data_IF_833022522098
#
_entry.id   IF_833022522098
#
_cell.length_a   1.000
_cell.length_b   1.000
_cell.length_c   1.000
_cell.angle_alpha   90.00
_cell.angle_beta   90.00
_cell.angle_gamma   90.00
#
_symmetry.space_group_name_H-M   'P 1'
#
loop_
_entity.id
_entity.type
_entity.pdbx_description
1 polymer ?
#
# COMPACT_ATOMS: atom_id res chain seq x y z
N UNK A 1 2.47 -16.19 10.21
CA UNK A 1 2.44 -16.87 8.71
C UNK A 1 3.21 -15.90 7.67
N UNK A 2 4.51 -17.15 6.98
CA UNK A 2 5.21 -16.37 6.25
C UNK A 2 4.42 -16.26 4.86
N UNK A 3 4.72 -15.06 3.77
CA UNK A 3 4.33 -14.67 2.75
C UNK A 3 4.67 -15.76 1.86
N UNK A 4 3.45 -16.37 0.93
CA UNK A 4 3.90 -17.51 0.04
C UNK A 4 4.43 -16.89 -1.52
N UNK A 5 5.36 -17.14 -1.79
CA UNK A 5 6.07 -16.93 -3.03
C UNK A 5 5.40 -16.20 -3.85
N UNK A 6 5.39 -15.01 -4.19
CA UNK A 6 4.78 -13.93 -4.49
C UNK A 6 5.40 -14.01 -5.94
N UNK A 7 6.68 -14.95 -6.20
CA UNK A 7 7.09 -14.88 -7.80
C UNK A 7 5.83 -15.87 -8.86
N UNK A 8 4.91 -16.58 -8.01
CA UNK A 8 4.05 -17.72 -8.85
C UNK A 8 2.86 -16.63 -9.26
N UNK A 9 2.66 -15.51 -8.68
CA UNK A 9 1.91 -14.37 -9.37
C UNK A 9 2.22 -13.51 -10.24
N UNK A 10 3.45 -13.68 -10.55
CA UNK A 10 3.87 -12.62 -11.82
C UNK A 10 3.97 -13.16 -12.60
N UNK A 11 4.23 -14.75 -12.80
CA UNK A 11 3.95 -15.96 -14.23
C UNK A 11 2.35 -15.84 -14.60
N UNK A 12 1.44 -15.82 -13.88
CA UNK A 12 0.41 -15.50 -14.54
C UNK A 12 -0.27 -14.62 -15.78
N UNK A 13 -0.31 -15.07 -16.60
CA UNK A 13 -0.68 -14.42 -17.84
C UNK A 13 -1.68 -13.16 -17.68
N UNK A 14 -2.67 -13.37 -16.67
CA UNK A 14 -3.67 -12.05 -16.12
C UNK A 14 -2.87 -10.88 -15.70
N UNK A 15 -2.12 -11.75 -14.58
CA UNK A 15 -1.25 -10.38 -13.93
C UNK A 15 -0.12 -9.95 -14.47
N UNK A 16 0.76 -10.63 -15.48
CA UNK A 16 1.50 -9.93 -15.95
C UNK A 16 1.38 -8.81 -17.09
N UNK A 17 -0.03 -9.39 -18.01
CA UNK A 17 -0.69 -8.50 -18.79
C UNK A 17 -1.19 -7.46 -18.25
N UNK A 18 -1.94 -7.22 -17.11
CA UNK A 18 -2.66 -6.34 -16.33
C UNK A 18 -1.29 -5.25 -16.02
N UNK A 19 0.34 -5.84 -16.07
CA UNK A 19 1.12 -5.31 -14.95
C UNK A 19 2.34 -4.82 -16.49
N UNK A 20 2.33 -5.06 -17.57
CA UNK A 20 3.04 -5.08 -18.64
C UNK A 20 3.24 -3.52 -18.84
N UNK A 21 2.23 -2.75 -18.65
CA UNK A 21 2.91 -1.19 -18.96
C UNK A 21 3.14 -0.38 -18.00
N UNK A 22 3.60 -0.99 -16.92
CA UNK A 22 4.29 -0.16 -16.04
C UNK A 22 5.84 -0.47 -15.54
N UNK A 23 6.48 0.31 -14.77
CA UNK A 23 7.91 -0.37 -14.61
C UNK A 23 7.69 -1.53 -13.51
N UNK A 24 9.56 -1.82 -13.71
CA UNK A 24 9.20 -3.54 -12.67
C UNK A 24 9.53 -3.00 -11.43
N UNK A 25 9.74 -1.82 -10.91
CA UNK A 25 9.24 -1.50 -9.50
C UNK A 25 7.93 -1.44 -9.17
N UNK A 26 7.20 -0.61 -9.98
CA UNK A 26 5.99 -0.73 -9.08
C UNK A 26 5.46 -2.12 -9.34
N UNK A 27 5.10 -2.65 -10.47
CA UNK A 27 5.24 -3.92 -10.40
C UNK A 27 5.06 -5.24 -9.33
N UNK A 28 6.74 -4.97 -8.89
CA UNK A 28 6.79 -5.55 -7.39
C UNK A 28 6.40 -4.91 -6.45
N UNK A 29 6.25 -3.95 -6.43
CA UNK A 29 5.74 -3.23 -5.00
C UNK A 29 3.97 -3.48 -5.01
N UNK A 30 3.32 -3.82 -6.02
CA UNK A 30 2.17 -4.03 -5.79
C UNK A 30 1.12 -5.47 -6.00
N UNK A 31 2.13 -6.52 -6.41
CA UNK A 31 1.74 -7.71 -6.09
C UNK A 31 1.21 -7.62 -4.70
N UNK A 32 2.55 -7.68 -3.75
CA UNK A 32 2.47 -7.91 -2.30
C UNK A 32 0.98 -7.55 -1.64
N UNK A 33 0.81 -6.10 -2.46
CA UNK A 33 -0.46 -5.49 -1.32
C UNK A 33 -1.93 -5.89 -2.46
N UNK A 34 -2.00 -6.70 -3.41
CA UNK A 34 -3.21 -7.08 -4.37
C UNK A 34 -3.34 -8.34 -3.75
N UNK A 35 -2.09 -9.23 -2.90
CA UNK A 35 -2.19 -10.45 -2.56
C UNK A 35 -2.69 -9.92 -0.67
N UNK A 36 -2.35 -9.26 -0.01
CA UNK A 36 -2.79 -8.49 1.27
C UNK A 36 -4.41 -8.67 0.98
N UNK A 37 -4.76 -8.13 0.18
CA UNK A 37 -6.12 -7.56 -0.25
C UNK A 37 -7.53 -8.69 -0.90
N UNK A 38 -6.40 -9.98 -0.89
CA UNK A 38 -7.21 -10.66 -1.94
C UNK A 38 -7.28 -10.50 -3.02
N UNK A 39 -6.54 -9.39 -3.46
CA UNK A 39 -7.12 -9.52 -5.24
C UNK A 39 -6.37 -9.93 -6.17
N UNK A 40 -6.33 -11.15 -5.78
CA UNK A 40 -4.94 -12.13 -6.76
C UNK A 40 -6.08 -13.62 -6.42
N UNK A 41 -6.66 -13.55 -5.70
CA UNK A 41 -8.11 -14.47 -5.83
C UNK A 41 -9.20 -14.78 -7.48
N UNK A 42 -9.37 -15.40 -7.49
CA UNK A 42 -10.29 -15.95 -8.79
C UNK A 42 -11.30 -14.87 -9.02
N UNK A 43 -12.07 -14.57 -8.01
CA UNK A 43 -13.10 -13.57 -7.51
C UNK A 43 -12.87 -11.92 -7.85
N UNK A 44 -11.22 -11.92 -7.66
CA UNK A 44 -10.71 -10.34 -7.25
C UNK A 44 -11.03 -9.81 -5.97
N UNK A 45 -11.17 -10.72 -4.57
CA UNK A 45 -11.38 -10.80 -3.43
C UNK A 45 -12.71 -10.17 -3.66
N UNK A 46 -13.93 -10.19 -3.55
CA UNK A 46 -15.35 -9.04 -4.01
C UNK A 46 -15.19 -9.72 -2.64
N UNK A 47 -15.71 -8.60 -2.22
CA UNK A 47 -16.53 -8.65 -0.91
C UNK A 47 -17.71 -7.60 -0.46
N UNK A 48 -18.24 -7.57 -0.35
CA UNK A 48 -19.68 -7.13 0.06
C UNK A 48 -20.49 -7.65 1.49
N UNK A 49 -19.76 -6.98 2.65
CA UNK A 49 -20.28 -7.43 4.12
C UNK A 49 -21.58 -6.11 4.17
N UNK A 50 -22.87 -6.46 4.31
CA UNK A 50 -23.05 -4.92 5.13
C UNK A 50 -23.16 -4.04 6.29
N UNK A 51 -22.28 -4.91 7.32
CA UNK A 51 -21.41 -4.15 8.24
C UNK A 51 -19.93 -3.52 7.86
N UNK A 52 -19.84 -3.58 6.85
CA UNK A 52 -18.88 -2.08 6.21
C UNK A 52 -18.89 -1.37 5.38
N UNK A 53 -18.39 -0.23 6.28
CA UNK A 53 -18.46 1.46 5.70
C UNK A 53 -17.53 1.21 4.74
N UNK A 54 -17.08 0.43 3.90
CA UNK A 54 -16.77 0.31 2.26
C UNK A 54 -17.98 0.31 1.32
N UNK A 55 -18.22 -0.54 1.59
CA UNK A 55 -19.57 -1.15 0.58
C UNK A 55 -18.86 -2.05 -0.37
N UNK A 56 -19.22 -2.42 -1.44
CA UNK A 56 -18.89 -3.45 -2.53
C UNK A 56 -17.21 -2.78 -2.85
N UNK A 57 -16.72 -3.65 -2.61
CA UNK A 57 -14.88 -4.30 -2.52
C UNK A 57 -14.89 -5.45 -3.56
N UNK A 58 -13.81 -4.72 -4.45
CA UNK A 58 -13.34 -5.73 -5.66
C UNK A 58 -11.31 -5.29 -5.40
N UNK A 59 -10.83 -6.05 -5.82
CA UNK A 59 -8.96 -5.51 -5.69
C UNK A 59 -8.35 -4.84 -4.63
N UNK A 60 -9.22 -4.62 -3.64
CA UNK A 60 -9.30 -3.95 -2.12
C UNK A 60 -9.48 -2.47 -2.92
N UNK A 61 -10.16 -2.07 -4.19
CA UNK A 61 -10.72 -1.27 -4.30
C UNK A 61 -12.05 -0.94 -3.82
N UNK A 62 -12.65 0.02 -3.10
CA UNK A 62 -14.05 0.11 -2.74
C UNK A 62 -15.40 1.10 -3.28
N UNK A 63 -16.26 0.41 -3.41
CA UNK A 63 -17.40 1.85 -4.01
C UNK A 63 -17.15 3.25 -3.39
N UNK A 64 -17.32 3.21 -1.96
CA UNK A 64 -17.01 4.16 -1.13
C UNK A 64 -16.18 5.35 -1.44
N UNK A 65 -14.39 4.64 -1.90
CA UNK A 65 -13.54 5.63 -2.50
C UNK A 65 -13.47 6.47 -3.59
N UNK A 66 -14.51 5.23 -4.68
CA UNK A 66 -14.81 5.89 -5.68
C UNK A 66 -16.06 5.18 -6.33
N UNK A 67 -16.84 6.17 -5.83
CA UNK A 67 -18.48 6.11 -6.00
C UNK A 67 -19.05 6.22 -6.94
N UNK A 68 -18.73 6.14 -8.43
CA UNK A 68 -18.59 6.74 -9.60
C UNK A 68 -18.25 5.50 -10.32
N UNK A 69 -17.60 4.45 -9.84
CA UNK A 69 -16.75 3.56 -10.81
C UNK A 69 -17.49 2.13 -10.28
N UNK A 70 -18.29 1.44 -11.80
CA UNK A 70 -18.76 0.31 -11.18
C UNK A 70 -17.79 -1.24 -10.57
N UNK A 71 -17.71 -1.21 -9.27
CA UNK A 71 -16.78 -2.36 -8.36
C UNK A 71 -16.84 -3.51 -8.74
N UNK A 72 -18.30 -3.73 -9.53
CA UNK A 72 -18.12 -5.78 -9.47
C UNK A 72 -18.07 -5.88 -11.01
N UNK A 73 -17.55 -5.06 -11.64
CA UNK A 73 -17.09 -4.99 -13.05
C UNK A 73 -15.64 -4.93 -13.28
N UNK A 74 -15.51 -4.42 -12.33
CA UNK A 74 -13.47 -3.83 -11.99
C UNK A 74 -12.83 -5.12 -12.42
N UNK A 75 -11.64 -4.39 -13.61
CA UNK A 75 -10.89 -5.07 -13.70
C UNK A 75 -9.40 -5.61 -12.87
N UNK A 76 -8.87 -6.62 -12.88
CA UNK A 76 -7.49 -6.68 -12.48
C UNK A 76 -6.85 -5.23 -13.46
N UNK A 77 -6.71 -5.32 -14.61
CA UNK A 77 -5.82 -4.08 -15.16
C UNK A 77 -6.59 -2.69 -14.65
N UNK A 78 -8.13 -2.45 -14.48
CA UNK A 78 -8.37 -1.05 -14.05
C UNK A 78 -7.87 -0.87 -12.93
N UNK A 79 -8.11 -1.81 -11.45
CA UNK A 79 -7.82 -1.62 -9.94
C UNK A 79 -5.94 -1.69 -10.02
N UNK A 80 -5.40 -1.94 -11.13
CA UNK A 80 -3.66 -1.98 -11.18
C UNK A 80 -3.53 -0.68 -11.71
N UNK A 81 -3.86 0.22 -12.56
CA UNK A 81 -4.14 1.69 -13.64
C UNK A 81 -4.76 2.45 -12.14
N UNK A 82 -5.90 2.41 -11.16
CA UNK A 82 -5.83 3.05 -10.13
C UNK A 82 -4.91 2.79 -9.00
N UNK A 83 -4.20 2.15 -8.53
CA UNK A 83 -3.25 2.41 -7.46
C UNK A 83 -2.32 2.74 -8.11
N UNK A 84 -1.52 2.76 -9.30
CA UNK A 84 -0.82 3.68 -10.14
C UNK A 84 -0.93 5.12 -9.98
N UNK A 85 -2.17 5.54 -10.74
CA UNK A 85 -2.72 6.84 -10.53
C UNK A 85 -2.67 7.96 -9.24
N UNK A 86 -3.66 7.27 -8.29
CA UNK A 86 -4.02 7.27 -6.77
C UNK A 86 -3.13 7.34 -5.72
N UNK A 87 -2.48 6.50 -6.36
CA UNK A 87 -1.62 6.33 -4.82
C UNK A 87 0.26 6.30 -5.08
N UNK A 88 0.76 5.59 -5.91
CA UNK A 88 2.06 5.44 -6.60
C UNK A 88 2.34 6.61 -6.69
N UNK A 89 1.63 7.70 -7.73
CA UNK A 89 2.16 8.66 -8.38
C UNK A 89 2.10 9.55 -7.02
N UNK A 90 1.67 9.98 -6.42
CA UNK A 90 1.37 11.12 -5.41
C UNK A 90 2.28 10.65 -4.63
N UNK A 91 2.89 9.38 -4.08
CA UNK A 91 4.08 9.04 -3.11
C UNK A 91 4.87 9.76 -3.65
N UNK A 92 5.40 9.58 -5.13
CA UNK A 92 6.84 9.72 -5.79
C UNK A 92 7.30 8.60 -5.64
N UNK A 93 6.56 7.34 -5.63
CA UNK A 93 6.82 6.05 -5.56
C UNK A 93 8.19 5.69 -6.68
N UNK A 94 7.90 6.04 -7.26
CA UNK A 94 8.86 6.05 -9.31
C UNK A 94 10.46 6.42 -8.59
N UNK A 95 10.47 7.52 -8.13
CA UNK A 95 11.74 8.30 -7.11
C UNK A 95 12.34 7.72 -6.18
N UNK A 96 11.83 6.66 -5.46
CA UNK A 96 11.93 6.17 -4.65
C UNK A 96 12.84 4.45 -4.84
N UNK A 97 13.61 4.05 -3.86
CA UNK A 97 14.00 2.68 -3.88
C UNK A 97 13.03 1.92 -4.30
N UNK A 98 13.07 0.70 -4.13
CA UNK A 98 11.96 -0.37 -4.61
C UNK A 98 11.31 -0.51 -3.07
N UNK A 99 12.16 -1.18 -2.08
CA UNK A 99 11.70 -0.79 -0.60
C UNK A 99 10.81 0.03 -0.09
N UNK A 100 11.31 1.16 0.07
CA UNK A 100 10.87 2.01 0.51
C UNK A 100 9.36 2.62 0.00
N UNK A 101 9.30 2.59 -1.74
CA UNK A 101 8.23 2.35 -2.32
C UNK A 101 7.22 1.72 -2.43
N UNK A 102 7.76 0.45 -1.68
CA UNK A 102 6.42 -0.10 -1.52
C UNK A 102 6.10 0.17 0.32
N UNK A 103 6.99 0.68 0.91
CA UNK A 103 6.39 0.86 2.00
C UNK A 103 5.64 2.17 2.21
N UNK A 104 5.93 3.32 1.38
CA UNK A 104 4.98 4.17 1.06
C UNK A 104 3.39 3.99 0.24
N UNK A 105 3.77 2.94 -0.94
CA UNK A 105 2.10 2.57 -1.32
C UNK A 105 1.58 1.71 -0.49
N UNK A 106 2.24 1.42 0.22
CA UNK A 106 1.41 0.30 0.81
C UNK A 106 0.97 1.17 2.05
N UNK A 107 1.56 1.89 2.75
CA UNK A 107 1.00 3.09 3.92
C UNK A 107 0.22 4.35 3.46
N UNK A 108 -0.02 4.44 2.01
CA UNK A 108 -0.92 5.28 1.49
C UNK A 108 -2.31 4.41 1.20
N UNK A 109 -1.95 2.76 0.79
CA UNK A 109 -3.30 2.38 0.71
C UNK A 109 -4.30 1.74 1.81
N UNK A 110 -3.33 2.07 3.15
CA UNK A 110 -3.79 1.53 4.09
C UNK A 110 -4.53 3.23 5.02
N UNK A 111 -3.81 4.29 4.69
CA UNK A 111 -4.18 5.20 5.59
C UNK A 111 -4.63 6.26 4.54
N UNK A 112 -4.62 6.53 3.19
CA UNK A 112 -4.62 7.61 2.12
C UNK A 112 -3.45 8.14 2.36
N UNK A 113 -2.92 8.83 0.73
CA UNK A 113 -2.15 9.57 0.77
C UNK A 113 -1.94 10.81 1.56
N UNK A 114 -2.68 11.74 2.32
CA UNK A 114 -2.98 12.61 2.93
C UNK A 114 -2.45 11.82 4.42
N UNK A 115 -2.87 10.88 4.91
CA UNK A 115 -2.58 10.38 6.32
C UNK A 115 -0.87 9.83 6.27
N UNK A 116 -0.65 8.91 4.86
CA UNK A 116 0.49 8.50 4.77
C UNK A 116 1.77 9.85 4.96
N UNK A 117 1.59 10.45 4.14
CA UNK A 117 2.02 11.89 3.56
C UNK A 117 2.57 12.33 5.06
N UNK A 118 1.58 13.14 5.69
CA UNK A 118 1.68 13.52 6.88
C UNK A 118 2.34 12.58 8.00
N UNK A 119 2.82 11.06 8.01
CA UNK A 119 3.56 10.46 8.92
C UNK A 119 4.88 10.54 8.05
N UNK A 120 5.16 10.39 6.79
CA UNK A 120 6.13 10.39 6.06
C UNK A 120 7.19 12.01 6.79
N UNK A 121 6.36 12.70 6.31
CA UNK A 121 6.97 14.32 6.51
C UNK A 121 7.50 14.43 8.18
N UNK A 122 6.44 14.11 9.10
CA UNK A 122 6.84 13.97 10.63
C UNK A 122 8.07 13.25 10.89
N UNK A 123 8.56 12.42 10.28
CA UNK A 123 9.17 11.43 10.23
C UNK A 123 10.75 11.84 9.87
N UNK A 124 10.60 12.86 8.71
CA UNK A 124 11.68 13.05 7.79
C UNK A 124 12.17 14.44 8.11
N UNK A 125 11.61 15.69 9.15
CA UNK A 125 11.38 16.33 9.66
C UNK A 125 11.25 17.43 8.85
N UNK A 126 10.63 17.42 7.74
CA UNK A 126 9.68 18.00 6.83
C UNK A 126 8.48 18.47 7.22
N UNK A 127 7.76 19.83 6.55
CA UNK A 127 7.00 20.44 7.16
C UNK A 127 5.21 19.48 7.10
N UNK A 128 4.25 18.85 7.69
CA UNK A 128 3.28 17.95 7.78
C UNK A 128 2.37 18.80 7.22
N UNK A 129 2.39 19.36 6.09
CA UNK A 129 0.79 19.76 5.35
C UNK A 129 -0.14 18.86 4.99
N UNK A 130 0.75 17.34 4.75
CA UNK A 130 -0.54 16.54 4.10
C UNK A 130 -0.09 16.12 2.60
N UNK A 131 1.21 17.33 1.86
CA UNK A 131 1.15 17.61 0.34
C UNK A 131 2.86 16.87 0.10
N UNK A 132 2.48 16.01 -0.30
CA UNK A 132 3.89 14.98 -0.86
C UNK A 132 4.56 15.80 -2.05
N UNK A 133 5.83 16.48 -1.99
CA UNK A 133 6.12 17.22 -3.04
C UNK A 133 7.75 16.90 -3.35
N UNK A 134 8.33 17.90 -4.08
CA UNK A 134 9.67 17.53 -4.07
C UNK A 134 10.53 18.33 -2.81
N UNK A 135 10.23 18.63 -1.55
CA UNK A 135 10.90 18.93 -0.90
C UNK A 135 10.93 17.09 0.41
N UNK A 136 9.54 16.84 0.61
CA UNK A 136 9.65 15.90 1.07
C UNK A 136 10.14 14.70 0.57
N UNK A 137 10.10 14.61 -0.51
CA UNK A 137 11.31 13.51 -1.82
C UNK A 137 12.07 13.56 -1.37
N UNK A 138 13.16 14.73 -1.19
CA UNK A 138 14.46 15.33 -0.88
C UNK A 138 14.80 14.89 0.40
N UNK A 139 14.01 15.03 1.19
CA UNK A 139 13.99 14.73 2.43
C UNK A 139 14.25 13.36 3.18
N UNK A 140 13.66 12.29 1.85
CA UNK A 140 13.38 10.83 2.05
C UNK A 140 14.42 10.55 1.52
N UNK A 141 14.72 11.18 0.17
CA UNK A 141 16.21 10.46 -0.16
C UNK A 141 17.18 10.98 0.16
N UNK A 142 17.65 11.84 1.44
CA UNK A 142 18.46 12.24 2.37
C UNK A 142 18.86 10.81 3.39
N UNK A 143 17.72 10.01 3.74
CA UNK A 143 17.96 9.15 4.85
C UNK A 143 18.12 7.87 4.10
N UNK A 144 18.82 6.76 4.60
CA UNK A 144 19.06 5.65 4.06
C UNK A 144 17.71 4.82 4.12
N UNK A 145 17.74 4.07 2.85
CA UNK A 145 16.44 3.21 2.49
C UNK A 145 15.88 2.56 4.18
N UNK A 146 16.84 1.87 4.87
CA UNK A 146 16.20 1.00 5.71
C UNK A 146 15.70 1.82 6.99
N UNK A 147 16.74 3.01 7.04
CA UNK A 147 15.95 3.65 8.60
C UNK A 147 14.81 4.32 7.92
N UNK A 148 14.50 4.79 6.76
CA UNK A 148 13.12 5.29 6.16
C UNK A 148 11.97 4.18 6.37
N UNK A 149 12.11 2.85 6.59
CA UNK A 149 11.40 1.62 6.09
C UNK A 149 11.00 1.12 7.67
N UNK A 150 11.81 1.12 8.57
CA UNK A 150 11.84 1.01 10.48
C UNK A 150 11.09 2.34 10.59
N UNK A 151 11.36 3.36 10.08
CA UNK A 151 11.02 4.42 10.97
C UNK A 151 9.94 5.05 10.64
N UNK A 152 9.30 4.69 9.55
CA UNK A 152 7.76 4.60 9.28
C UNK A 152 7.23 3.32 9.65
N UNK A 153 7.36 2.33 9.66
CA UNK A 153 6.79 0.96 9.60
C UNK A 153 6.45 1.68 11.61
N UNK A 154 7.37 1.58 12.36
CA UNK A 154 7.35 2.07 13.32
C UNK A 154 5.81 2.87 13.94
N UNK A 155 6.34 4.00 13.01
CA UNK A 155 5.25 5.19 12.98
C UNK A 155 3.89 4.85 12.67
N UNK A 156 3.65 3.33 11.61
CA UNK A 156 2.45 3.24 11.40
C UNK A 156 2.12 2.22 12.86
N UNK A 157 2.48 1.57 12.92
CA UNK A 157 2.66 0.44 13.98
C UNK A 157 1.20 1.33 15.17
N UNK A 158 2.60 2.43 15.86
CA UNK A 158 1.92 4.05 16.54
C UNK A 158 0.22 4.32 16.37
N UNK A 159 0.45 4.77 14.82
CA UNK A 159 -1.10 5.24 14.44
C UNK A 159 -2.27 4.00 14.46
N UNK A 160 -1.84 2.38 14.45
CA UNK A 160 -2.86 1.60 14.37
C UNK A 160 -3.25 1.96 16.44
N UNK A 161 -2.49 1.33 17.20
CA UNK A 161 -2.42 1.80 18.60
C UNK A 161 -3.14 2.85 18.88
N UNK A 162 -3.48 4.05 17.91
CA UNK A 162 -3.94 5.42 18.78
C UNK A 162 -5.37 5.12 18.10
N UNK A 163 -5.39 4.58 16.63
CA UNK A 163 -6.82 3.94 16.11
C UNK A 163 -7.57 3.10 17.65
N UNK A 164 -7.54 2.30 17.81
CA UNK A 164 -7.95 1.41 19.09
C UNK A 164 -8.01 2.19 20.14
N UNK A 165 -6.66 3.24 20.52
CA UNK A 165 -6.99 4.20 21.24
C UNK A 165 -8.63 4.45 21.44
N UNK A 166 -8.65 5.67 20.60
CA UNK A 166 -9.41 6.33 20.40
C UNK A 166 -11.01 5.35 19.83
N UNK A 167 -10.82 4.60 19.22
CA UNK A 167 -11.99 3.61 19.04
C UNK A 167 -11.48 2.42 19.54
N UNK A 168 -12.34 1.68 20.53
CA UNK A 168 -11.91 0.45 21.13
C UNK A 168 -12.76 -0.47 20.18
N UNK A 169 -13.66 -0.15 19.28
CA UNK A 169 -14.16 -1.19 18.63
C UNK A 169 -13.50 -1.71 17.74
N UNK A 170 -12.17 -0.83 16.85
CA UNK A 170 -11.61 -1.74 16.06
C UNK A 170 -10.33 -2.58 16.26
N UNK A 171 -10.07 -3.17 17.99
CA UNK A 171 -9.28 -3.96 18.87
C UNK A 171 -9.33 -5.09 17.55
N UNK A 172 -10.04 -5.86 17.56
CA UNK A 172 -10.25 -7.00 16.68
C UNK A 172 -9.42 -6.77 15.61
N UNK A 173 -9.51 -5.98 14.68
CA UNK A 173 -8.46 -5.61 13.33
C UNK A 173 -6.64 -5.62 13.56
N UNK A 174 -6.51 -5.21 14.95
CA UNK A 174 -5.67 -4.97 15.36
C UNK A 174 -3.81 -5.29 14.58
N UNK A 175 -4.23 -7.05 14.93
CA UNK A 175 -3.70 -8.13 14.77
C UNK A 175 -2.96 -8.27 13.12
N UNK A 176 -4.43 -7.85 12.53
CA UNK A 176 -4.58 -8.23 10.80
C UNK A 176 -3.31 -6.96 11.00
N UNK A 177 -3.18 -5.60 11.08
CA UNK A 177 -2.71 -4.51 10.31
C UNK A 177 -1.08 -5.04 10.87
N UNK A 178 -1.12 -5.40 12.13
CA UNK A 178 0.12 -6.08 12.65
C UNK A 178 1.17 -6.83 11.72
N UNK A 179 0.29 -7.65 11.40
CA UNK A 179 0.44 -9.14 10.28
C UNK A 179 1.17 -8.22 8.61
N UNK A 180 0.02 -7.29 8.61
CA UNK A 180 0.11 -6.85 7.44
C UNK A 180 1.70 -6.06 7.22
N UNK A 181 1.76 -5.49 8.41
CA UNK A 181 2.90 -4.19 8.55
C UNK A 181 4.31 -4.97 8.48
N UNK A 182 4.51 -5.98 9.47
CA UNK A 182 5.46 -7.01 9.34
C UNK A 182 5.70 -7.33 8.20
N UNK A 183 4.90 -8.10 7.31
CA UNK A 183 5.25 -8.59 5.83
C UNK A 183 5.61 -7.61 4.82
N UNK A 184 5.25 -6.60 5.12
CA UNK A 184 5.57 -5.40 4.23
C UNK A 184 6.58 -4.90 4.64
N UNK A 185 7.17 -4.75 6.07
CA UNK A 185 8.38 -4.36 6.31
C UNK A 185 9.26 -5.52 6.20
N UNK A 186 9.49 -7.03 5.81
CA UNK A 186 10.18 -7.60 5.41
C UNK A 186 10.46 -7.78 4.24
N UNK A 187 9.44 -7.74 2.91
CA UNK A 187 9.64 -7.08 1.66
C UNK A 187 10.39 -6.21 1.37
N UNK A 188 10.22 -5.36 2.10
CA UNK A 188 10.52 -3.91 1.50
C UNK A 188 12.02 -3.69 2.03
N UNK A 189 12.32 -4.16 3.46
CA UNK A 189 14.37 -4.70 3.22
C UNK A 189 14.82 -5.80 2.42
N UNK A 190 14.07 -6.73 2.34
CA UNK A 190 14.94 -7.18 1.32
C UNK A 190 14.63 -6.82 -0.33
N UNK A 191 13.85 -5.54 -0.77
CA UNK A 191 13.57 -4.86 -1.90
C UNK A 191 14.67 -3.62 -2.19
N UNK A 192 15.41 -3.51 -0.98
CA UNK A 192 16.97 -2.61 -0.54
C UNK A 192 17.49 -3.12 -1.09
N UNK A 193 17.81 -4.67 -0.89
CA UNK A 193 19.04 -5.44 -1.25
C UNK A 193 19.34 -5.97 -2.51
N UNK A 194 18.08 -5.74 -3.69
CA UNK A 194 17.87 -6.01 -4.86
C UNK A 194 17.69 -5.48 -5.62
N UNK A 195 17.73 -3.81 -5.52
CA UNK A 195 17.15 -2.95 -6.07
C UNK A 195 18.12 -1.78 -5.90
#
# INVERSE_FOLDING_TARGET
>A
MTLPNLNYFKQQPEIRDALAPFSLKFADSIIPILYLEGGLRADGGINNVASDRGGLTKFGISQRAYPNLNIAELTLAQAVRLYHRDYWRPMYCEHMNTGSALMLLDGAVQHGVPGMTQLVQRYVGAKPDCRFGSKTLQACQSNLPNQLIIGLSLRRARKYARICANDPTQKPNLEGWYNRLEHITELATVGVNHG
#
